data_IF_407239384622
#
_entry.id   IF_407239384622
#
_cell.length_a   1.000
_cell.length_b   1.000
_cell.length_c   1.000
_cell.angle_alpha   90.00
_cell.angle_beta   90.00
_cell.angle_gamma   90.00
#
_symmetry.space_group_name_H-M   'P 1'
#
loop_
_entity.id
_entity.type
_entity.pdbx_description
1 polymer ?
#
# COMPACT_ATOMS: atom_id res chain seq x y z
N UNK A 1 9.35 -16.22 -25.76
CA UNK A 1 9.49 -16.04 -25.63
C UNK A 1 8.83 -15.64 -25.31
N UNK A 2 9.16 -15.41 -25.54
CA UNK A 2 8.82 -15.59 -25.32
C UNK A 2 7.56 -15.36 -25.10
N UNK A 3 7.62 -15.80 -25.33
CA UNK A 3 7.02 -16.08 -25.13
C UNK A 3 6.72 -16.01 -24.15
N UNK A 4 6.96 -15.99 -23.86
CA UNK A 4 6.62 -15.74 -23.00
C UNK A 4 6.21 -14.72 -22.69
N UNK A 5 5.04 -15.13 -21.98
CA UNK A 5 4.17 -13.82 -21.85
C UNK A 5 5.34 -12.84 -21.13
N UNK A 6 5.30 -11.58 -21.98
CA UNK A 6 5.90 -10.25 -21.46
C UNK A 6 5.52 -10.44 -20.12
N UNK A 7 6.64 -10.65 -19.10
CA UNK A 7 6.62 -10.16 -17.59
C UNK A 7 7.01 -8.68 -18.18
N UNK A 8 5.44 -8.47 -17.31
CA UNK A 8 5.51 -6.68 -17.29
C UNK A 8 6.57 -6.46 -16.89
N UNK A 9 7.20 -5.17 -16.97
CA UNK A 9 8.18 -4.50 -16.42
C UNK A 9 6.97 -4.01 -15.38
N UNK A 10 7.72 -4.05 -14.16
CA UNK A 10 6.42 -3.03 -13.19
C UNK A 10 6.52 -1.59 -13.04
N UNK A 11 5.24 -1.26 -12.93
CA UNK A 11 5.22 -0.05 -12.99
C UNK A 11 5.53 1.12 -11.91
N UNK A 12 6.24 2.21 -12.67
CA UNK A 12 7.11 3.07 -11.79
C UNK A 12 5.97 4.08 -11.11
N UNK A 13 5.55 3.61 -9.72
CA UNK A 13 5.22 4.37 -9.49
C UNK A 13 5.56 5.83 -8.65
N UNK A 14 4.38 6.93 -8.78
CA UNK A 14 4.44 8.17 -8.26
C UNK A 14 4.59 8.47 -7.01
N UNK A 15 5.15 9.45 -6.43
CA UNK A 15 4.15 10.24 -5.10
C UNK A 15 3.46 10.58 -5.13
N UNK A 16 2.72 9.73 -3.88
CA UNK A 16 1.34 11.03 -3.53
C UNK A 16 1.22 12.32 -3.52
N UNK A 17 0.54 13.10 -3.95
CA UNK A 17 0.36 14.28 -3.43
C UNK A 17 -0.68 14.17 -2.59
N UNK A 18 -0.64 14.30 -0.83
CA UNK A 18 -0.79 13.83 0.27
C UNK A 18 -2.80 14.64 -0.32
N UNK A 19 -3.54 13.88 0.23
CA UNK A 19 -4.64 14.64 0.54
C UNK A 19 -5.17 14.61 2.28
N UNK A 20 -4.60 14.13 3.01
CA UNK A 20 -5.18 14.50 4.66
C UNK A 20 -3.93 13.91 5.26
N UNK A 21 -3.98 14.10 6.45
CA UNK A 21 -2.66 13.95 7.27
C UNK A 21 -1.84 12.39 7.44
N UNK A 22 -0.65 12.20 7.62
CA UNK A 22 -0.09 10.89 7.10
C UNK A 22 -0.36 10.31 8.35
N UNK A 23 -0.62 8.56 8.31
CA UNK A 23 -0.24 7.86 9.29
C UNK A 23 1.21 7.20 9.56
N UNK A 24 1.36 6.32 10.71
CA UNK A 24 2.60 6.10 11.37
C UNK A 24 2.45 5.24 11.79
N UNK A 25 3.06 4.14 11.73
CA UNK A 25 3.37 2.84 12.17
C UNK A 25 5.07 2.77 12.45
N UNK A 26 5.30 1.91 14.00
CA UNK A 26 5.94 1.77 14.52
C UNK A 26 6.39 0.47 14.25
N UNK A 27 6.87 -0.73 13.77
CA UNK A 27 7.17 -2.33 13.13
C UNK A 27 7.58 -2.66 14.93
N UNK A 28 6.21 -3.58 15.02
CA UNK A 28 6.28 -4.23 16.34
C UNK A 28 7.30 -5.89 15.77
N UNK A 29 7.58 -5.96 17.07
CA UNK A 29 8.31 -8.03 16.70
C UNK A 29 7.38 -9.01 15.84
N UNK A 30 6.11 -8.76 15.70
CA UNK A 30 5.47 -9.91 15.23
C UNK A 30 5.39 -9.17 13.49
N UNK A 31 5.91 -8.16 13.13
CA UNK A 31 5.82 -7.17 11.47
C UNK A 31 7.36 -7.61 11.14
N UNK A 32 7.82 -8.10 11.71
CA UNK A 32 9.95 -8.28 11.45
C UNK A 32 9.45 -10.17 11.06
N UNK A 33 10.61 -10.33 10.18
CA UNK A 33 10.87 -11.40 9.51
C UNK A 33 11.92 -11.87 10.36
N UNK A 34 12.62 -12.99 10.08
CA UNK A 34 13.97 -13.60 10.39
C UNK A 34 15.03 -13.14 10.51
N UNK A 35 15.04 -11.97 9.70
CA UNK A 35 16.27 -10.73 9.15
C UNK A 35 16.53 -9.35 10.16
N UNK A 36 14.85 -9.20 10.36
CA UNK A 36 14.55 -8.28 11.45
C UNK A 36 14.45 -7.08 11.02
N UNK A 37 13.28 -7.33 9.24
CA UNK A 37 13.17 -6.67 8.35
C UNK A 37 11.86 -6.36 8.76
N UNK A 38 10.92 -5.53 8.08
CA UNK A 38 9.52 -5.58 7.92
C UNK A 38 9.40 -6.78 7.28
N UNK A 39 8.26 -7.44 7.49
CA UNK A 39 7.64 -8.50 6.57
C UNK A 39 6.96 -7.46 5.31
N UNK A 40 7.25 -7.39 4.32
CA UNK A 40 6.60 -6.88 2.97
C UNK A 40 4.76 -7.34 2.84
N UNK A 41 4.71 -8.49 3.77
CA UNK A 41 3.33 -8.55 3.90
C UNK A 41 2.34 -7.66 4.73
N UNK A 42 3.37 -6.97 5.66
CA UNK A 42 2.71 -6.18 6.80
C UNK A 42 2.48 -4.60 5.97
N UNK A 43 2.99 -4.28 5.08
CA UNK A 43 2.62 -3.24 4.47
C UNK A 43 1.48 -2.90 3.55
N UNK A 44 0.70 -4.17 3.11
CA UNK A 44 -0.71 -4.10 2.95
C UNK A 44 -1.29 -3.87 3.79
N UNK A 45 -1.41 -4.63 4.87
CA UNK A 45 -2.33 -4.22 6.19
C UNK A 45 -2.28 -2.91 6.85
N UNK A 46 -1.19 -2.28 6.73
CA UNK A 46 -0.84 -0.93 7.17
C UNK A 46 -1.42 -0.33 5.95
N UNK A 47 -1.80 -0.20 4.57
CA UNK A 47 -1.88 -0.16 3.42
C UNK A 47 -3.68 0.71 4.00
N UNK A 48 -4.29 -0.89 4.08
CA UNK A 48 -5.62 -0.81 4.51
C UNK A 48 -6.13 -0.33 5.72
N UNK A 49 -5.25 0.08 6.54
CA UNK A 49 -5.67 0.59 8.01
C UNK A 49 -5.62 2.47 7.83
N UNK A 50 -4.79 2.84 6.41
CA UNK A 50 -4.72 4.05 6.22
C UNK A 50 -6.40 4.52 6.06
N UNK A 51 -7.13 3.76 5.84
CA UNK A 51 -8.44 4.22 5.57
C UNK A 51 -9.84 3.98 6.87
N UNK A 52 -10.54 4.72 6.93
CA UNK A 52 -11.85 4.35 7.90
C UNK A 52 -12.22 3.03 7.35
N UNK A 53 -12.62 1.96 8.71
CA UNK A 53 -13.01 1.03 8.26
C UNK A 53 -14.43 1.14 7.72
N UNK A 54 -14.87 2.06 8.17
CA UNK A 54 -16.91 2.39 7.16
C UNK A 54 -16.74 2.73 5.88
N UNK A 55 -15.57 3.10 4.88
CA UNK A 55 -15.21 3.14 3.67
C UNK A 55 -15.41 1.74 2.90
N UNK A 56 -14.99 0.26 3.88
CA UNK A 56 -15.35 -0.71 3.28
C UNK A 56 -16.36 -1.70 3.22
N UNK A 57 -17.32 -0.56 3.86
CA UNK A 57 -18.80 -0.77 3.69
C UNK A 57 -19.54 -0.54 2.29
N UNK A 58 -19.11 0.53 1.70
CA UNK A 58 -19.58 0.79 0.44
C UNK A 58 -18.32 0.71 -0.35
N UNK A 59 -17.05 0.52 -0.56
CA UNK A 59 -16.35 0.09 -1.04
C UNK A 59 -15.06 -1.25 -0.95
N UNK A 60 -14.45 -2.09 -2.06
CA UNK A 60 -13.59 -2.96 -1.68
C UNK A 60 -12.15 -2.54 -2.36
N UNK A 61 -11.49 -2.88 -2.53
CA UNK A 61 -9.89 -2.15 -3.34
C UNK A 61 -9.98 -3.61 -4.36
N UNK A 62 -9.97 -2.98 -5.43
CA UNK A 62 -10.24 -3.73 -6.57
C UNK A 62 -8.73 -4.90 -7.27
N UNK A 63 -8.07 -3.52 -7.16
CA UNK A 63 -6.60 -4.13 -7.58
C UNK A 63 -5.53 -3.06 -6.60
N UNK A 64 -4.21 -3.71 -6.47
CA UNK A 64 -3.21 -3.29 -5.74
C UNK A 64 -1.68 -3.56 -6.23
N UNK A 65 -1.07 -2.35 -6.20
CA UNK A 65 0.59 -2.73 -6.97
C UNK A 65 1.11 -1.79 -5.97
N UNK A 66 2.33 -2.63 -5.68
CA UNK A 66 3.43 -2.04 -5.03
C UNK A 66 4.59 -1.95 -5.01
N UNK A 67 5.49 -1.12 -5.35
CA UNK A 67 6.85 -1.18 -5.61
C UNK A 67 7.88 -0.66 -4.42
N UNK A 68 8.37 -2.07 -4.01
CA UNK A 68 9.68 -1.87 -3.09
C UNK A 68 10.21 -1.21 -2.95
N UNK A 69 10.75 -0.43 -2.02
CA UNK A 69 12.23 0.65 -2.79
C UNK A 69 13.60 0.05 -1.78
N UNK A 70 13.26 0.02 -0.40
CA UNK A 70 14.08 0.03 0.61
C UNK A 70 13.51 -0.80 1.57
N UNK A 71 14.26 -1.52 2.55
CA UNK A 71 13.15 -2.08 3.57
C UNK A 71 13.47 -1.18 4.95
N UNK A 72 12.37 -1.59 5.56
CA UNK A 72 12.37 -1.26 6.83
C UNK A 72 13.00 -1.98 8.14
N UNK A 73 13.06 -1.59 9.08
CA UNK A 73 14.10 -2.02 10.50
C UNK A 73 13.61 -2.23 11.66
N UNK A 74 13.36 -2.54 12.72
CA UNK A 74 13.28 -2.54 13.47
C UNK A 74 13.05 -0.94 14.54
N UNK A 75 12.44 -0.43 15.20
CA UNK A 75 12.95 0.66 15.60
C UNK A 75 12.62 1.73 14.86
N UNK A 76 12.63 1.67 13.66
CA UNK A 76 11.86 3.03 12.70
C UNK A 76 10.42 2.85 12.46
N UNK A 77 10.40 4.43 12.71
CA UNK A 77 9.04 4.98 12.49
C UNK A 77 8.58 5.17 10.86
N UNK A 78 7.55 4.48 10.08
CA UNK A 78 7.10 4.30 8.99
C UNK A 78 5.85 5.73 8.76
N UNK A 79 5.98 6.71 8.14
CA UNK A 79 4.95 7.38 7.64
C UNK A 79 4.51 7.27 6.66
N UNK A 80 3.54 6.86 6.60
CA UNK A 80 2.52 6.83 5.02
C UNK A 80 1.76 8.18 4.72
N UNK A 81 2.31 8.56 3.48
CA UNK A 81 1.80 9.75 2.91
C UNK A 81 0.71 9.46 2.05
N UNK A 82 -0.57 9.60 2.05
CA UNK A 82 -1.65 9.64 1.50
C UNK A 82 -2.50 10.46 0.71
N UNK A 83 -2.41 10.04 -0.62
CA UNK A 83 -3.46 10.58 -1.69
C UNK A 83 -4.41 10.07 -2.32
N UNK A 84 -5.53 10.06 -2.11
CA UNK A 84 -6.81 9.78 -2.00
C UNK A 84 -7.97 10.41 -3.36
N UNK A 85 -8.27 9.58 -4.22
CA UNK A 85 -9.41 10.21 -5.21
C UNK A 85 -10.78 9.39 -4.61
N UNK A 86 -11.85 9.24 -5.32
CA UNK A 86 -13.32 8.87 -4.73
C UNK A 86 -12.84 7.37 -5.34
N UNK A 87 -12.21 7.26 -6.38
CA UNK A 87 -11.48 5.69 -7.15
C UNK A 87 -10.56 4.83 -7.13
N UNK A 88 -9.80 5.48 -6.46
CA UNK A 88 -8.14 5.52 -5.66
C UNK A 88 -7.21 6.28 -5.40
N UNK A 89 -5.84 5.30 -4.57
CA UNK A 89 -5.28 6.20 -3.87
C UNK A 89 -4.05 5.68 -4.27
N UNK A 90 -2.82 6.70 -3.63
CA UNK A 90 -1.42 6.36 -3.74
C UNK A 90 -0.78 6.66 -2.60
N UNK A 91 -0.39 5.64 -2.50
CA UNK A 91 0.29 5.62 -0.81
C UNK A 91 1.86 5.75 -1.01
N UNK A 92 3.05 6.30 0.09
CA UNK A 92 4.23 6.06 -0.25
C UNK A 92 3.97 5.80 1.67
N UNK A 93 5.44 4.61 1.85
CA UNK A 93 5.73 4.56 3.25
C UNK A 93 7.70 5.06 3.15
N UNK A 94 7.76 5.91 4.01
CA UNK A 94 8.98 6.26 4.37
C UNK A 94 9.21 6.23 5.50
N UNK A 95 10.59 6.33 5.75
CA UNK A 95 10.97 6.28 6.86
C UNK A 95 11.06 7.72 7.66
N UNK A 96 10.68 7.89 8.71
CA UNK A 96 10.23 9.11 9.30
C UNK A 96 11.29 10.05 9.48
N UNK A 97 12.47 9.51 9.74
CA UNK A 97 13.60 10.53 10.19
C UNK A 97 14.47 10.25 8.88
N UNK A 98 14.86 9.32 8.12
CA UNK A 98 15.97 9.66 7.23
C UNK A 98 14.83 10.17 5.65
N UNK A 99 14.01 10.34 5.70
CA UNK A 99 13.00 10.37 4.35
C UNK A 99 13.17 9.45 3.41
N UNK A 100 13.55 8.17 3.65
CA UNK A 100 14.21 7.27 2.83
C UNK A 100 12.66 6.60 2.00
N UNK A 101 12.20 6.50 1.12
CA UNK A 101 11.27 5.80 0.34
C UNK A 101 11.41 4.21 0.43
N UNK A 102 10.52 3.49 1.09
CA UNK A 102 9.82 2.04 1.73
C UNK A 102 9.75 1.60 0.72
N UNK A 103 8.31 2.22 0.41
CA UNK A 103 7.48 1.93 -0.73
C UNK A 103 6.61 2.80 -1.06
N UNK A 104 6.43 2.33 -2.52
CA UNK A 104 4.93 3.19 -2.89
C UNK A 104 3.83 2.08 -3.66
N UNK A 105 2.75 2.60 -3.70
CA UNK A 105 1.81 1.78 -3.88
C UNK A 105 0.46 2.20 -4.19
N UNK A 106 -0.10 1.82 -5.52
CA UNK A 106 -0.97 2.49 -5.72
C UNK A 106 -2.76 1.30 -5.93
N UNK A 107 -3.83 2.24 -5.67
CA UNK A 107 -4.76 0.81 -5.81
C UNK A 107 -6.10 1.78 -6.13
N UNK A 108 -6.82 0.77 -6.48
CA UNK A 108 -8.04 1.11 -7.37
C UNK A 108 -9.18 0.76 -6.45
N UNK A 109 -10.43 1.46 -6.33
CA UNK A 109 -11.64 1.05 -5.46
C UNK A 109 -12.42 0.46 -6.28
N UNK A 110 -13.36 -0.22 -5.59
CA UNK A 110 -15.38 -0.89 -6.65
C UNK A 110 -15.68 -0.63 -5.77
N UNK A 111 -17.27 0.00 -6.25
CA UNK A 111 -18.14 0.17 -5.28
C UNK A 111 -18.82 -1.71 -4.68
N UNK A 112 -19.32 -1.86 -3.93
CA UNK A 112 -19.51 -3.43 -3.75
C UNK A 112 -20.61 -3.57 -4.70
N UNK A 113 -21.72 -2.49 -5.10
CA UNK A 113 -22.79 -3.51 -5.51
C UNK A 113 -22.27 -3.76 -6.84
N UNK A 114 -20.87 -2.78 -7.67
CA UNK A 114 -20.56 -3.41 -9.17
C UNK A 114 -19.42 -4.72 -8.40
N UNK A 115 -18.89 -4.75 -7.08
CA UNK A 115 -18.02 -6.14 -6.67
C UNK A 115 -19.74 -7.25 -6.93
N UNK A 116 -20.58 -6.68 -6.25
CA UNK A 116 -21.62 -8.36 -6.21
C UNK A 116 -22.07 -8.62 -8.01
N UNK A 117 -21.87 -7.81 -8.64
CA UNK A 117 -22.42 -7.98 -9.82
C UNK A 117 -21.64 -8.83 -10.65
N UNK A 118 -20.22 -8.50 -10.44
CA UNK A 118 -18.55 -8.98 -11.12
C UNK A 118 -18.25 -9.75 -10.83
N UNK A 119 -18.51 -10.39 -8.88
CA UNK A 119 -18.08 -11.39 -8.38
C UNK A 119 -16.44 -10.82 -8.15
N UNK A 120 -16.05 -9.89 -8.40
CA UNK A 120 -14.76 -9.54 -7.95
C UNK A 120 -13.95 -8.72 -6.37
N UNK A 121 -13.42 -9.37 -5.90
CA UNK A 121 -13.07 -8.98 -4.16
C UNK A 121 -11.85 -8.89 -3.86
N UNK A 122 -11.47 -8.23 -3.26
CA UNK A 122 -10.59 -8.45 -2.50
C UNK A 122 -10.60 -8.93 -1.51
#
# INVERSE_FOLDING_TARGET
SEMQSPVSVPKKLKAPVPTRAPRYYTPAYSDLDRNRHVNNARYISWICDCFDPALFEEKSILDLEINYVNQAFAGQTVRMDIGETEDSFLIQGVNDESETVLFRAEGRFIRCQDENADGAVL
#
